data_IF_332847269090
#
_entry.id   IF_332847269090
#
_cell.length_a   1.000
_cell.length_b   1.000
_cell.length_c   1.000
_cell.angle_alpha   90.00
_cell.angle_beta   90.00
_cell.angle_gamma   90.00
#
_symmetry.space_group_name_H-M   'P 1'
#
loop_
_entity.id
_entity.type
_entity.pdbx_description
1 polymer ?
#
# COMPACT_ATOMS: atom_id res chain seq x y z
N UNK A 1 -10.92 15.69 16.31
CA UNK A 1 -10.14 16.35 15.05
C UNK A 1 -8.78 15.44 15.26
N UNK A 2 -8.20 14.52 14.07
CA UNK A 2 -7.11 14.19 13.52
C UNK A 2 -6.22 14.89 12.60
N UNK A 3 -5.04 15.11 13.37
CA UNK A 3 -4.07 15.89 11.96
C UNK A 3 -3.00 15.15 11.98
N UNK A 4 -2.53 14.37 10.60
CA UNK A 4 -1.36 14.28 10.71
C UNK A 4 0.00 14.35 9.78
N UNK A 5 0.91 15.10 9.69
CA UNK A 5 1.97 15.91 8.84
C UNK A 5 3.19 14.80 8.82
N UNK A 6 3.63 14.91 7.29
CA UNK A 6 4.70 14.01 7.12
C UNK A 6 5.97 15.34 6.43
N UNK A 7 7.02 15.50 6.93
CA UNK A 7 7.76 15.93 6.15
C UNK A 7 8.88 15.06 5.57
N UNK A 8 8.65 15.58 4.14
CA UNK A 8 9.26 15.60 2.57
C UNK A 8 10.88 15.39 3.00
N UNK A 9 11.34 15.20 1.50
CA UNK A 9 12.70 15.24 1.34
C UNK A 9 12.82 16.74 0.42
N UNK A 10 13.60 17.90 0.93
CA UNK A 10 13.59 18.86 0.59
C UNK A 10 12.92 20.18 2.01
N UNK A 11 12.50 19.41 2.59
CA UNK A 11 11.77 20.24 3.82
C UNK A 11 10.37 20.64 3.76
N UNK A 12 9.81 20.09 2.84
CA UNK A 12 8.49 20.11 2.21
C UNK A 12 7.14 19.49 3.47
N UNK A 13 6.18 20.12 4.04
CA UNK A 13 6.00 19.68 5.19
C UNK A 13 4.22 19.19 4.48
N UNK A 14 3.67 18.16 4.05
CA UNK A 14 2.85 17.43 3.39
C UNK A 14 1.77 16.91 4.37
N UNK A 15 0.96 17.01 4.05
CA UNK A 15 -0.48 16.69 5.24
C UNK A 15 -1.11 15.24 4.91
N UNK A 16 -0.57 14.15 5.80
CA UNK A 16 -0.73 12.61 5.50
C UNK A 16 -2.23 12.64 5.67
N UNK A 17 -2.79 13.20 6.79
CA UNK A 17 -4.18 12.91 7.55
C UNK A 17 -5.04 14.39 8.20
N UNK A 18 -6.39 14.75 7.68
CA UNK A 18 -6.66 15.79 7.94
C UNK A 18 -8.20 15.02 8.65
N UNK A 19 -9.11 14.67 9.27
CA UNK A 19 -10.27 14.19 9.30
C UNK A 19 -11.13 15.27 11.09
N UNK A 20 -12.06 15.29 10.53
CA UNK A 20 -12.98 15.29 11.40
C UNK A 20 -13.84 13.84 11.77
N UNK A 21 -14.67 13.38 12.67
CA UNK A 21 -15.40 12.24 13.69
C UNK A 21 -16.67 12.36 14.18
N UNK A 22 -17.31 12.21 13.87
CA UNK A 22 -18.55 12.28 14.80
C UNK A 22 -18.77 10.60 15.35
N UNK A 23 -19.12 10.92 16.61
CA UNK A 23 -18.98 8.64 16.84
C UNK A 23 -20.46 8.80 17.87
N UNK A 24 -21.08 7.73 17.61
CA UNK A 24 -22.32 7.57 18.32
C UNK A 24 -22.50 6.93 18.88
N UNK A 25 -21.97 5.52 18.69
CA UNK A 25 -21.55 4.34 19.38
C UNK A 25 -20.35 4.25 18.91
N UNK A 26 -19.85 2.28 19.77
CA UNK A 26 -18.22 1.64 19.26
C UNK A 26 -19.26 1.29 18.18
N UNK A 27 -20.28 0.94 17.42
CA UNK A 27 -20.63 -0.23 16.85
C UNK A 27 -20.82 1.23 15.33
N UNK A 28 -20.64 2.50 15.28
CA UNK A 28 -20.73 3.54 14.24
C UNK A 28 -20.22 4.79 14.39
N UNK A 29 -20.04 4.97 13.54
CA UNK A 29 -19.03 6.22 13.80
C UNK A 29 -18.66 6.96 11.87
N UNK A 30 -18.97 8.23 12.30
CA UNK A 30 -18.25 8.44 11.05
C UNK A 30 -17.91 9.75 10.29
N UNK A 31 -16.59 9.71 9.57
CA UNK A 31 -15.23 10.18 9.71
C UNK A 31 -15.31 10.86 7.91
N UNK A 32 -14.80 12.17 8.35
CA UNK A 32 -14.89 13.30 7.05
C UNK A 32 -13.55 14.27 6.88
N UNK A 33 -13.28 13.80 5.60
CA UNK A 33 -11.93 14.76 5.31
C UNK A 33 -10.78 13.61 4.63
N UNK A 34 -9.63 13.80 5.07
CA UNK A 34 -8.09 13.18 4.58
C UNK A 34 -8.08 12.23 5.29
N UNK A 35 -8.48 10.71 4.65
CA UNK A 35 -8.53 9.76 5.38
C UNK A 35 -7.73 8.63 4.74
N UNK A 36 -6.92 7.73 5.64
CA UNK A 36 -6.03 6.28 5.01
C UNK A 36 -7.61 5.54 4.02
N UNK A 37 -7.43 5.01 2.82
CA UNK A 37 -7.82 4.09 2.40
C UNK A 37 -7.60 3.13 2.89
N UNK A 38 -8.83 2.26 3.40
CA UNK A 38 -8.37 1.04 4.25
C UNK A 38 -7.96 -0.62 3.44
N UNK A 39 -7.46 -0.30 2.17
CA UNK A 39 -6.82 -1.50 1.69
C UNK A 39 -5.39 -2.22 1.60
N UNK A 40 -5.58 -3.34 2.15
CA UNK A 40 -4.03 -4.28 2.05
C UNK A 40 -3.90 -3.98 3.62
N UNK A 41 -2.50 -4.80 4.01
CA UNK A 41 -1.72 -4.44 4.62
C UNK A 41 -1.42 -3.03 5.41
N UNK A 42 -0.20 -2.64 4.06
CA UNK A 42 0.52 -1.45 4.50
C UNK A 42 0.03 -0.33 4.66
N UNK A 43 -1.33 -0.09 3.95
CA UNK A 43 -2.20 1.31 4.15
C UNK A 43 -2.27 1.40 5.74
N UNK A 44 -2.86 0.24 6.08
CA UNK A 44 -3.01 0.27 7.80
C UNK A 44 -1.96 -0.25 8.75
N UNK A 45 -1.06 -0.14 8.35
CA UNK A 45 0.26 -0.67 9.32
C UNK A 45 1.77 0.04 8.52
N UNK A 46 1.65 0.87 8.49
CA UNK A 46 2.78 1.87 7.89
C UNK A 46 4.03 2.65 8.31
N UNK A 47 3.62 2.48 9.62
CA UNK A 47 4.78 3.11 10.47
C UNK A 47 6.29 1.95 10.10
N UNK A 48 7.34 2.40 10.48
CA UNK A 48 8.63 1.46 10.46
C UNK A 48 8.98 0.78 11.39
N UNK A 49 8.04 1.16 13.07
CA UNK A 49 8.13 0.26 13.77
C UNK A 49 6.63 -1.61 13.67
N UNK A 50 5.97 -1.15 12.12
CA UNK A 50 4.87 -1.90 12.15
C UNK A 50 5.64 -3.26 11.10
N UNK A 51 6.21 -2.82 10.57
CA UNK A 51 7.33 -3.78 9.77
C UNK A 51 8.84 -4.28 9.98
N UNK A 52 8.97 -5.59 9.37
CA UNK A 52 10.67 -5.87 9.90
C UNK A 52 11.63 -5.45 8.98
N UNK A 53 11.01 -5.28 7.52
CA UNK A 53 12.08 -4.56 6.66
C UNK A 53 12.79 -3.29 6.84
N UNK A 54 13.78 -2.76 6.33
CA UNK A 54 14.55 -1.18 6.29
C UNK A 54 13.27 -0.31 5.68
N UNK A 55 13.01 -1.05 4.61
CA UNK A 55 11.99 -0.18 3.61
C UNK A 55 10.80 -0.73 3.91
N UNK A 56 9.71 -0.05 3.31
CA UNK A 56 8.36 -0.93 3.02
C UNK A 56 8.11 -2.41 2.91
N UNK A 57 7.62 -2.97 2.60
CA UNK A 57 7.10 -4.08 1.78
C UNK A 57 6.97 -3.97 0.70
N UNK A 58 7.72 -4.32 -0.52
CA UNK A 58 7.64 -4.15 -2.13
C UNK A 58 6.67 -4.75 -2.98
N UNK A 59 5.96 -5.81 -2.55
CA UNK A 59 4.90 -6.31 -3.27
C UNK A 59 3.47 -5.32 -3.19
N UNK A 60 3.13 -4.66 -2.11
CA UNK A 60 1.97 -4.13 -1.96
C UNK A 60 2.56 -2.46 -2.52
N UNK A 61 3.28 -2.72 -2.35
CA UNK A 61 4.28 -0.79 -2.23
C UNK A 61 4.06 -0.77 -3.54
N UNK A 62 4.13 -1.78 -4.68
CA UNK A 62 4.90 -1.86 -5.93
C UNK A 62 3.46 -1.80 -7.17
N UNK A 63 2.06 -1.81 -6.39
CA UNK A 63 0.93 -2.40 -7.23
C UNK A 63 -0.21 -1.36 -6.72
N UNK A 64 -0.50 -0.95 -5.48
CA UNK A 64 -1.04 0.09 -4.97
C UNK A 64 -0.40 1.41 -4.38
N UNK A 65 -1.18 2.64 -4.57
CA UNK A 65 -0.52 3.34 -3.67
C UNK A 65 -0.33 3.23 -2.24
N UNK A 66 0.49 3.31 -1.41
CA UNK A 66 1.63 2.84 -0.16
C UNK A 66 0.96 4.55 0.49
N UNK A 67 0.88 4.39 2.21
CA UNK A 67 0.28 5.32 2.57
C UNK A 67 -0.96 5.83 1.89
N UNK A 68 -2.21 5.18 1.06
CA UNK A 68 -2.93 5.81 0.38
C UNK A 68 -3.88 6.46 0.97
N UNK A 69 -4.16 7.85 1.06
CA UNK A 69 -5.05 8.53 1.85
C UNK A 69 -5.96 9.29 0.38
N UNK A 70 -6.96 9.83 0.68
CA UNK A 70 -8.18 10.69 0.51
C UNK A 70 -8.65 11.08 1.00
N UNK A 71 -9.45 12.41 0.64
CA UNK A 71 -10.36 13.39 0.75
C UNK A 71 -11.29 12.60 0.52
N UNK A 72 -12.51 12.00 1.77
CA UNK A 72 -13.61 11.40 1.33
C UNK A 72 -14.28 11.59 2.58
N UNK A 73 -15.55 10.38 2.64
CA UNK A 73 -16.68 10.22 3.70
C UNK A 73 -15.96 8.59 4.17
N UNK A 74 -16.29 8.24 5.25
CA UNK A 74 -15.96 6.95 5.76
C UNK A 74 -16.84 6.36 6.70
N UNK A 75 -17.35 5.49 7.16
CA UNK A 75 -18.48 4.57 8.17
C UNK A 75 -17.43 3.68 8.87
N UNK A 76 -17.74 3.93 10.06
CA UNK A 76 -16.69 2.89 10.52
C UNK A 76 -17.39 2.37 12.21
N UNK A 77 -17.14 0.72 12.85
CA UNK A 77 -17.54 0.63 13.87
C UNK A 77 -17.19 -0.98 13.81
N UNK A 78 -16.96 -1.02 15.49
CA UNK A 78 -16.43 -2.27 16.19
C UNK A 78 -17.50 -2.53 17.07
N UNK A 79 -17.95 -4.42 16.66
CA UNK A 79 -19.16 -4.95 17.16
C UNK A 79 -18.52 -6.61 17.48
N UNK A 80 -17.83 -6.52 18.98
CA UNK A 80 -17.47 -7.72 19.71
C UNK A 80 -16.26 -7.48 18.99
N UNK A 81 -15.50 -8.86 18.11
CA UNK A 81 -14.41 -8.82 17.51
C UNK A 81 -14.03 -8.91 16.07
N UNK A 82 -15.33 -7.71 15.46
CA UNK A 82 -15.34 -7.37 14.10
C UNK A 82 -15.00 -6.24 13.96
N UNK A 83 -14.27 -5.60 13.71
CA UNK A 83 -14.02 -4.31 13.02
C UNK A 83 -14.67 -4.15 11.30
N UNK A 84 -15.38 -3.06 11.14
CA UNK A 84 -15.24 -2.32 9.62
C UNK A 84 -14.99 -1.31 9.30
N UNK A 85 -14.91 -0.96 8.31
CA UNK A 85 -14.67 0.50 7.66
C UNK A 85 -15.49 0.16 6.25
N UNK A 86 -16.66 1.40 5.68
CA UNK A 86 -16.28 1.60 3.96
C UNK A 86 -16.85 2.79 3.91
N UNK A 87 -16.12 3.38 2.55
CA UNK A 87 -15.38 4.65 2.21
C UNK A 87 -16.11 5.10 1.05
N UNK A 88 -16.23 6.43 0.91
CA UNK A 88 -16.63 6.97 -0.70
C UNK A 88 -15.46 7.97 -0.66
N UNK A 89 -14.27 7.68 -1.58
CA UNK A 89 -13.45 8.68 -1.96
C UNK A 89 -13.55 9.18 -3.88
N UNK A 90 -12.78 9.76 -3.74
CA UNK A 90 -12.47 10.34 -5.59
C UNK A 90 -11.89 8.77 -6.02
N UNK A 91 -11.75 8.51 -7.39
CA UNK A 91 -11.79 7.13 -8.12
C UNK A 91 -9.72 7.58 -8.21
N UNK A 92 -9.54 6.74 -8.65
CA UNK A 92 -7.95 7.05 -9.09
C UNK A 92 -7.92 7.41 -10.79
N UNK A 93 -7.05 7.83 -10.96
CA UNK A 93 -6.40 8.52 -12.32
C UNK A 93 -5.79 7.01 -13.53
N UNK A 94 -6.33 7.19 -14.30
CA UNK A 94 -5.88 5.99 -14.92
C UNK A 94 -4.95 6.44 -16.39
N UNK A 95 -4.05 7.94 -15.94
CA UNK A 95 -3.17 8.62 -16.93
C UNK A 95 -2.09 8.16 -16.14
N UNK A 96 -2.17 8.14 -15.04
CA UNK A 96 -0.85 7.59 -14.08
C UNK A 96 -0.09 6.15 -13.88
N UNK A 97 -1.39 5.29 -14.80
CA UNK A 97 -1.13 3.93 -14.81
C UNK A 97 0.44 3.69 -15.59
N UNK A 98 1.12 2.54 -14.84
CA UNK A 98 2.04 1.91 -15.84
C UNK A 98 2.18 0.80 -15.72
N UNK A 99 3.27 0.14 -16.66
CA UNK A 99 3.47 -1.05 -16.57
C UNK A 99 4.47 -1.80 -15.21
N UNK A 100 5.12 -0.53 -14.76
CA UNK A 100 6.23 -0.92 -13.01
C UNK A 100 5.17 -1.07 -12.34
N UNK A 101 4.48 0.19 -12.16
CA UNK A 101 3.54 0.45 -10.67
C UNK A 101 1.69 -0.13 -10.68
N UNK A 102 1.49 -0.35 -11.56
CA UNK A 102 0.26 -0.82 -12.50
C UNK A 102 -0.36 0.47 -11.60
N UNK A 103 -1.42 0.56 -10.62
CA UNK A 103 -2.45 1.45 -10.19
C UNK A 103 -1.51 2.38 -9.37
N UNK A 104 -0.21 1.92 -8.37
CA UNK A 104 0.29 2.75 -7.51
C UNK A 104 0.55 4.59 -7.73
N UNK A 105 0.85 5.02 -8.74
CA UNK A 105 0.52 6.21 -9.39
C UNK A 105 -1.06 6.68 -9.17
N UNK A 106 -1.66 5.99 -9.38
CA UNK A 106 -3.35 6.66 -9.72
C UNK A 106 -3.66 7.37 -8.70
N UNK A 107 -3.15 7.49 -7.65
CA UNK A 107 -3.75 8.50 -6.19
C UNK A 107 -3.26 9.77 -6.65
N UNK A 108 -2.14 9.76 -7.40
CA UNK A 108 -1.64 10.84 -7.58
C UNK A 108 -1.90 12.03 -8.09
N UNK A 109 -2.08 13.33 -7.89
CA UNK A 109 -2.48 14.61 -9.13
C UNK A 109 -1.78 15.23 -9.91
N UNK A 110 -1.57 15.62 -10.87
CA UNK A 110 -0.68 16.63 -11.82
C UNK A 110 -1.34 17.62 -11.55
N UNK A 111 -2.28 18.65 -10.42
CA UNK A 111 -2.99 19.22 -10.46
C UNK A 111 -2.73 19.60 -8.65
N UNK A 112 -3.24 20.98 -8.18
CA UNK A 112 -2.97 21.42 -6.71
C UNK A 112 -4.43 21.02 -6.38
N UNK A 113 -5.22 20.49 -6.77
CA UNK A 113 -6.35 19.69 -6.58
C UNK A 113 -6.37 18.06 -7.23
N UNK A 114 -7.25 17.53 -6.21
CA UNK A 114 -7.84 16.40 -7.20
C UNK A 114 -8.82 16.21 -7.96
N UNK A 115 -8.82 15.71 -9.18
CA UNK A 115 -9.88 15.57 -10.14
C UNK A 115 -10.81 14.66 -9.35
N UNK A 116 -12.25 15.01 -9.40
CA UNK A 116 -13.43 13.83 -8.90
C UNK A 116 -14.48 13.59 -9.58
N UNK A 117 -13.80 13.71 -10.88
CA UNK A 117 -15.06 12.74 -11.78
C UNK A 117 -15.51 11.65 -11.69
N UNK A 118 -15.17 10.50 -11.10
CA UNK A 118 -15.87 9.70 -10.74
C UNK A 118 -15.55 9.38 -9.17
N UNK A 119 -16.47 8.56 -8.36
CA UNK A 119 -16.54 8.16 -7.06
C UNK A 119 -15.73 6.42 -7.15
N UNK A 120 -15.63 6.30 -5.76
CA UNK A 120 -15.07 4.94 -5.57
C UNK A 120 -14.92 4.33 -4.03
N UNK A 121 -15.19 2.90 -4.12
CA UNK A 121 -16.10 2.68 -2.81
C UNK A 121 -14.54 1.73 -2.41
N UNK A 122 -13.81 2.08 -1.07
CA UNK A 122 -13.42 1.11 -0.24
C UNK A 122 -14.01 0.50 0.95
N UNK A 123 -13.82 -0.86 1.33
CA UNK A 123 -14.21 -1.26 2.39
C UNK A 123 -13.00 -2.36 3.08
N UNK A 124 -13.22 -2.48 4.71
CA UNK A 124 -12.37 -3.62 5.00
C UNK A 124 -13.41 -4.05 6.08
N UNK A 125 -13.11 -5.55 6.59
CA UNK A 125 -13.89 -6.36 7.78
C UNK A 125 -12.45 -6.57 8.20
N UNK A 126 -11.97 -6.20 9.49
CA UNK A 126 -11.06 -7.38 10.87
C UNK A 126 -11.73 -7.78 11.51
N UNK A 127 -11.39 -9.53 11.82
CA UNK A 127 -11.72 -10.33 12.84
C UNK A 127 -10.52 -10.41 13.72
N UNK A 128 -10.59 -10.57 15.26
CA UNK A 128 -10.01 -10.37 16.13
C UNK A 128 -10.06 -11.55 17.40
N UNK A 129 -11.18 -12.71 16.87
CA UNK A 129 -12.09 -13.22 17.63
C UNK A 129 -10.56 -14.19 18.04
N UNK A 130 -9.48 -14.29 17.82
CA UNK A 130 -8.27 -15.08 18.19
C UNK A 130 -6.97 -14.31 18.59
N UNK A 131 -6.97 -14.45 19.93
CA UNK A 131 -5.83 -14.27 20.93
C UNK A 131 -4.72 -13.85 20.32
N UNK A 132 -4.35 -12.71 19.69
CA UNK A 132 -2.57 -12.59 19.10
C UNK A 132 -2.96 -12.25 17.88
N UNK A 133 -3.93 -12.50 17.14
CA UNK A 133 -4.68 -12.75 15.48
C UNK A 133 -5.29 -12.16 15.36
N UNK A 134 -4.91 -10.88 14.58
CA UNK A 134 -5.81 -10.18 13.11
C UNK A 134 -5.81 -10.66 12.12
N UNK A 135 -6.76 -10.90 11.48
CA UNK A 135 -7.62 -11.63 10.18
C UNK A 135 -8.17 -10.16 9.58
N UNK A 136 -7.46 -9.57 8.39
CA UNK A 136 -8.35 -8.79 7.57
C UNK A 136 -8.60 -9.15 5.95
N UNK A 137 -9.93 -8.65 5.50
CA UNK A 137 -10.17 -8.68 4.58
C UNK A 137 -10.69 -7.32 3.82
N UNK A 138 -10.22 -6.65 2.32
CA UNK A 138 -10.54 -5.73 1.96
C UNK A 138 -10.93 -5.68 0.54
N UNK A 139 -11.42 -4.19 -0.28
CA UNK A 139 -11.90 -4.46 -1.49
C UNK A 139 -11.63 -2.96 -1.50
N UNK A 140 -11.20 -2.39 -2.97
CA UNK A 140 -11.69 -1.55 -3.50
C UNK A 140 -12.44 -1.77 -5.17
N UNK A 141 -13.40 -0.29 -5.59
CA UNK A 141 -13.95 -0.32 -6.72
C UNK A 141 -14.11 1.15 -7.09
N UNK A 142 -13.60 0.95 -7.98
CA UNK A 142 -13.95 2.69 -8.99
C UNK A 142 -13.33 2.32 -10.58
N UNK A 143 -14.32 3.47 -11.04
CA UNK A 143 -13.99 4.19 -12.77
C UNK A 143 -12.48 4.84 -12.54
N UNK A 144 -11.67 4.45 -13.37
CA UNK A 144 -10.46 5.40 -13.16
C UNK A 144 -10.10 6.16 -14.38
N UNK A 145 -10.99 6.37 -15.29
CA UNK A 145 -10.76 6.62 -17.11
C UNK A 145 -11.54 7.81 -16.96
N UNK A 146 -11.70 8.90 -17.67
CA UNK A 146 -11.72 10.19 -17.58
C UNK A 146 -12.21 10.76 -16.06
N UNK A 147 -11.24 10.37 -15.25
CA UNK A 147 -11.33 10.63 -14.16
C UNK A 147 -9.58 12.15 -13.97
N UNK A 148 -9.98 12.73 -14.84
CA UNK A 148 -8.89 13.54 -15.50
C UNK A 148 -9.61 14.92 -16.19
N UNK A 149 -8.78 15.89 -16.45
CA UNK A 149 -9.43 17.33 -17.19
C UNK A 149 -8.87 16.86 -18.58
N UNK A 150 -8.16 16.06 -19.15
CA UNK A 150 -7.48 15.82 -20.55
C UNK A 150 -8.71 15.32 -21.22
N UNK A 151 -8.59 16.09 -22.48
CA UNK A 151 -9.51 16.44 -23.32
C UNK A 151 -9.56 15.17 -24.34
N UNK A 152 -8.89 14.77 -24.67
CA UNK A 152 -8.70 13.17 -25.39
C UNK A 152 -9.52 12.00 -25.03
N UNK A 153 -9.43 12.14 -23.67
CA UNK A 153 -10.06 10.75 -22.99
C UNK A 153 -11.66 11.29 -22.89
N UNK A 154 -12.05 12.47 -23.12
CA UNK A 154 -13.42 12.69 -23.63
C UNK A 154 -14.64 12.37 -24.95
N UNK A 155 -12.95 12.27 -26.14
CA UNK A 155 -13.00 11.98 -27.49
C UNK A 155 -14.19 10.72 -28.03
N UNK A 156 -15.06 10.69 -28.46
CA UNK A 156 -15.94 9.76 -29.42
C UNK A 156 -14.97 8.57 -29.28
N UNK A 157 -13.63 8.31 -29.20
CA UNK A 157 -12.98 6.99 -29.46
C UNK A 157 -13.11 6.62 -27.49
N UNK A 158 -13.02 7.19 -26.99
CA UNK A 158 -12.85 6.67 -25.59
C UNK A 158 -14.06 6.99 -25.11
N UNK A 159 -15.41 7.42 -25.31
CA UNK A 159 -16.11 7.70 -24.82
C UNK A 159 -17.13 6.44 -23.32
N UNK A 160 -16.71 5.37 -23.88
CA UNK A 160 -17.49 4.24 -23.18
C UNK A 160 -16.16 3.43 -22.85
N UNK A 161 -15.17 3.95 -22.63
CA UNK A 161 -13.87 3.56 -21.41
C UNK A 161 -14.47 3.55 -19.97
N UNK A 162 -14.48 3.29 -19.44
CA UNK A 162 -14.48 3.26 -17.61
C UNK A 162 -13.35 2.92 -17.07
N UNK A 163 -12.20 2.22 -16.96
CA UNK A 163 -11.26 1.59 -16.67
C UNK A 163 -11.52 1.33 -15.25
N UNK A 164 -12.51 0.21 -14.86
CA UNK A 164 -12.94 -0.51 -13.65
C UNK A 164 -11.83 -0.95 -13.11
N UNK A 165 -11.58 -0.22 -12.18
CA UNK A 165 -10.13 -0.79 -11.43
C UNK A 165 -11.17 -2.00 -9.75
N UNK A 166 -10.83 -3.19 -9.46
CA UNK A 166 -11.01 -3.79 -8.91
C UNK A 166 -9.69 -4.48 -7.75
N UNK A 167 -10.08 -4.36 -6.65
CA UNK A 167 -8.87 -4.62 -5.75
C UNK A 167 -9.82 -5.44 -4.47
N UNK A 168 -8.83 -6.67 -4.51
CA UNK A 168 -9.08 -7.36 -3.65
C UNK A 168 -8.31 -7.91 -2.74
N UNK A 169 -8.02 -7.54 -1.30
CA UNK A 169 -6.59 -8.28 -0.45
C UNK A 169 -7.41 -8.94 0.65
N UNK A 170 -6.50 -9.18 1.15
CA UNK A 170 -6.51 -10.88 2.47
C UNK A 170 -5.17 -10.15 3.08
N UNK A 171 -5.33 -10.17 4.39
CA UNK A 171 -3.72 -9.53 5.39
C UNK A 171 -4.21 -10.45 6.82
N UNK A 172 -2.90 -10.57 7.39
CA UNK A 172 -2.82 -11.01 8.70
C UNK A 172 -1.81 -10.69 9.63
N UNK A 173 -1.97 -10.64 10.88
CA UNK A 173 -0.79 -9.84 11.37
C UNK A 173 -1.08 -11.02 13.16
N UNK A 174 -0.46 -11.56 13.23
CA UNK A 174 0.03 -12.68 14.36
C UNK A 174 1.33 -12.20 15.70
N UNK A 175 0.19 -11.47 16.58
CA UNK A 175 1.62 -11.30 17.71
C UNK A 175 1.39 -11.48 18.96
N UNK A 176 1.79 -13.02 19.51
CA UNK A 176 1.46 -13.42 20.77
C UNK A 176 3.44 -14.76 21.00
N UNK A 177 3.24 -14.71 22.06
CA UNK A 177 4.15 -16.30 22.37
C UNK A 177 6.32 -15.42 21.45
N UNK A 178 6.26 -14.39 21.89
CA UNK A 178 7.49 -13.51 21.39
C UNK A 178 7.78 -13.76 19.75
N UNK A 179 6.28 -14.00 19.31
CA UNK A 179 6.56 -14.25 17.62
C UNK A 179 5.57 -13.15 16.93
N UNK A 180 5.87 -12.21 16.07
CA UNK A 180 5.35 -11.55 14.88
C UNK A 180 5.50 -12.60 13.78
N UNK A 181 4.20 -12.66 13.46
CA UNK A 181 3.73 -12.83 12.00
C UNK A 181 3.43 -12.19 11.21
N UNK A 182 3.19 -11.75 9.85
CA UNK A 182 2.27 -11.24 8.74
C UNK A 182 2.19 -11.48 7.95
N UNK A 183 1.30 -11.32 6.72
CA UNK A 183 1.12 -12.13 5.82
C UNK A 183 -0.04 -11.24 5.24
N UNK A 184 0.61 -11.22 3.76
CA UNK A 184 -0.89 -10.45 2.66
C UNK A 184 -0.98 -11.15 1.67
N UNK A 185 -2.11 -11.04 0.72
CA UNK A 185 -2.17 -11.28 -0.71
C UNK A 185 -3.26 -10.49 -1.14
N UNK A 186 -2.74 -9.84 -2.69
CA UNK A 186 -3.27 -8.62 -3.06
C UNK A 186 -3.65 -9.49 -4.39
N UNK A 187 -5.18 -8.84 -4.91
CA UNK A 187 -5.11 -9.04 -6.28
C UNK A 187 -5.85 -8.16 -7.17
N UNK A 188 -5.12 -7.83 -8.01
CA UNK A 188 -6.09 -6.23 -9.06
C UNK A 188 -6.50 -6.56 -10.21
N UNK A 189 -7.68 -6.44 -10.70
CA UNK A 189 -7.55 -6.34 -12.10
C UNK A 189 -8.43 -4.79 -12.74
N UNK A 190 -7.98 -4.66 -14.24
CA UNK A 190 -8.47 -3.42 -14.65
C UNK A 190 -9.04 -3.93 -15.83
N UNK A 191 -10.02 -3.08 -16.13
CA UNK A 191 -10.79 -2.94 -16.80
C UNK A 191 -10.57 -2.26 -18.26
N UNK A 192 -10.97 -2.75 -19.61
CA UNK A 192 -10.50 -1.37 -20.44
C UNK A 192 -9.30 -1.39 -20.34
N UNK A 193 -8.53 -2.32 -20.22
CA UNK A 193 -6.84 -2.23 -19.81
C UNK A 193 -6.06 -1.98 -21.32
N UNK A 194 -6.41 -2.23 -22.22
CA UNK A 194 -6.18 -2.45 -23.59
C UNK A 194 -6.22 -1.15 -24.07
N UNK A 195 -7.26 -0.01 -23.96
CA UNK A 195 -7.75 1.03 -24.55
C UNK A 195 -7.37 1.80 -23.39
N UNK A 196 -6.74 1.19 -22.25
CA UNK A 196 -5.97 3.24 -21.35
C UNK A 196 -4.48 2.37 -22.21
N UNK A 197 -3.92 1.15 -22.21
CA UNK A 197 -2.50 0.86 -22.56
C UNK A 197 -2.67 1.78 -23.49
N UNK A 198 -3.31 1.63 -24.85
CA UNK A 198 -3.15 2.59 -26.06
C UNK A 198 -3.51 4.39 -25.70
N UNK A 199 -4.01 4.47 -25.41
CA UNK A 199 -3.89 5.55 -24.56
C UNK A 199 -2.85 6.58 -23.93
N UNK A 200 -2.47 6.01 -22.87
CA UNK A 200 -1.04 5.81 -21.94
C UNK A 200 -0.29 6.32 -22.99
N UNK A 201 0.00 4.87 -23.64
CA UNK A 201 1.29 5.37 -25.17
C UNK A 201 1.28 5.94 -26.14
N UNK A 202 0.16 6.76 -26.36
CA UNK A 202 0.19 8.13 -26.92
C UNK A 202 0.38 9.07 -26.28
N UNK A 203 0.32 9.43 -25.09
CA UNK A 203 0.64 10.54 -24.32
C UNK A 203 2.38 10.76 -24.27
N UNK A 204 2.90 12.37 -24.42
CA UNK A 204 4.09 12.55 -24.12
C UNK A 204 5.07 11.80 -22.87
N UNK A 205 6.35 11.35 -23.11
CA UNK A 205 7.14 10.57 -22.39
C UNK A 205 8.40 11.85 -22.10
N UNK A 206 8.11 12.95 -22.47
CA UNK A 206 9.32 13.76 -22.38
C UNK A 206 9.96 13.55 -20.99
N UNK A 207 10.94 14.25 -21.17
CA UNK A 207 11.72 14.48 -19.60
C UNK A 207 11.14 15.41 -18.58
N UNK A 208 10.02 15.90 -18.71
CA UNK A 208 9.70 16.58 -18.37
C UNK A 208 8.15 16.01 -17.45
N UNK A 209 7.44 14.99 -18.09
CA UNK A 209 6.18 14.04 -17.75
C UNK A 209 7.05 13.49 -16.38
N UNK A 210 6.37 14.29 -15.17
CA UNK A 210 6.61 13.27 -13.96
C UNK A 210 6.25 12.11 -13.92
N UNK A 211 5.60 11.36 -14.91
CA UNK A 211 4.77 10.15 -14.71
C UNK A 211 5.39 9.41 -16.05
N UNK A 212 5.80 8.07 -16.19
CA UNK A 212 6.02 7.23 -17.26
C UNK A 212 4.58 6.71 -18.02
N UNK A 213 4.20 6.92 -18.99
CA UNK A 213 2.63 6.77 -19.75
C UNK A 213 3.63 5.54 -20.90
N UNK A 214 3.37 4.25 -20.13
CA UNK A 214 3.24 3.08 -20.45
C UNK A 214 2.08 2.23 -20.62
N UNK A 215 2.20 1.30 -21.22
CA UNK A 215 1.07 0.01 -20.98
C UNK A 215 0.50 -0.22 -19.23
N UNK A 216 -0.35 -1.10 -19.43
CA UNK A 216 -0.72 -1.28 -17.67
C UNK A 216 -0.98 -2.80 -17.93
N UNK A 217 -1.15 -3.61 -16.86
CA UNK A 217 -1.14 -4.86 -16.69
C UNK A 217 -2.70 -4.92 -16.83
N UNK A 218 -3.44 -5.68 -17.12
CA UNK A 218 -4.62 -6.01 -17.32
C UNK A 218 -5.14 -6.26 -15.36
N UNK A 219 -4.35 -7.65 -15.17
CA UNK A 219 -4.26 -7.82 -13.68
C UNK A 219 -2.92 -7.57 -12.99
N UNK A 220 -2.81 -7.15 -11.69
CA UNK A 220 -1.77 -7.04 -10.91
C UNK A 220 -1.91 -8.12 -9.53
N UNK A 221 -0.60 -8.87 -8.79
CA UNK A 221 -0.38 -10.01 -7.88
C UNK A 221 0.54 -8.95 -6.66
N UNK A 222 0.03 -9.12 -5.71
CA UNK A 222 1.65 -9.24 -4.73
C UNK A 222 0.74 -10.15 -3.58
N UNK A 223 1.84 -10.79 -3.11
CA UNK A 223 1.85 -11.99 -1.74
C UNK A 223 3.04 -11.43 -1.26
N UNK A 224 3.06 -11.67 0.16
CA UNK A 224 3.89 -11.58 1.06
C UNK A 224 3.77 -12.37 2.49
N UNK A 225 4.82 -13.17 2.85
CA UNK A 225 4.96 -13.42 4.53
C UNK A 225 6.01 -12.64 5.53
N UNK A 226 6.03 -12.38 6.42
CA UNK A 226 7.09 -12.20 7.25
C UNK A 226 7.25 -13.06 8.91
N UNK A 227 8.10 -13.36 9.52
CA UNK A 227 8.18 -14.03 10.35
C UNK A 227 9.35 -13.40 11.38
N UNK A 228 9.32 -13.32 12.45
CA UNK A 228 10.33 -12.73 13.14
C UNK A 228 9.99 -13.40 14.94
N UNK A 229 11.28 -13.58 15.29
CA UNK A 229 11.26 -14.09 16.91
C UNK A 229 11.78 -12.89 17.90
N UNK A 230 11.48 -12.45 19.12
CA UNK A 230 12.49 -11.82 20.01
C UNK A 230 12.94 -12.55 21.01
N UNK A 231 14.20 -12.65 20.42
CA UNK A 231 15.42 -13.68 21.15
C UNK A 231 15.48 -12.95 22.20
N UNK A 232 15.21 -11.12 22.77
CA UNK A 232 16.00 -11.15 24.05
C UNK A 232 14.82 -11.99 24.84
N UNK A 233 13.61 -12.23 24.58
CA UNK A 233 12.89 -12.80 25.24
C UNK A 233 12.95 -13.71 26.38
N UNK A 234 13.91 -14.41 25.93
CA UNK A 234 15.26 -15.73 26.31
C UNK A 234 15.75 -15.38 27.34
N UNK A 235 15.89 -13.83 27.33
CA UNK A 235 17.12 -13.26 28.21
C UNK A 235 16.51 -11.98 29.05
N UNK A 236 16.68 -13.05 30.48
CA UNK A 236 15.74 -12.23 31.72
C UNK A 236 16.72 -10.82 31.81
N UNK A 237 17.50 -10.35 31.77
CA UNK A 237 17.77 -9.24 31.88
C UNK A 237 17.57 -8.29 31.02
N UNK A 238 17.46 -8.47 29.80
CA UNK A 238 16.90 -8.01 28.56
C UNK A 238 15.32 -7.58 28.46
N UNK A 239 14.81 -8.60 28.62
CA UNK A 239 13.09 -8.84 29.03
C UNK A 239 12.99 -8.17 29.91
N UNK A 240 13.65 -8.08 31.46
CA UNK A 240 13.20 -6.86 32.43
C UNK A 240 13.47 -5.53 32.10
N UNK A 241 14.47 -5.32 31.12
CA UNK A 241 14.43 -3.95 30.80
C UNK A 241 13.89 -3.50 29.70
N UNK A 242 12.69 -3.73 29.05
CA UNK A 242 12.13 -3.55 28.15
C UNK A 242 12.40 -4.07 26.85
N UNK A 243 13.65 -4.61 26.76
CA UNK A 243 14.78 -4.16 25.11
C UNK A 243 13.89 -5.66 24.50
N UNK A 244 13.86 -5.39 23.19
CA UNK A 244 13.88 -6.95 22.23
C UNK A 244 14.49 -6.87 20.98
N UNK A 245 15.05 -7.57 20.55
CA UNK A 245 15.44 -8.36 19.01
C UNK A 245 14.79 -9.46 18.17
N UNK A 246 14.45 -8.45 17.38
CA UNK A 246 13.96 -9.60 16.51
C UNK A 246 14.59 -10.02 15.78
N UNK A 247 14.89 -11.42 15.21
CA UNK A 247 15.60 -11.84 14.01
C UNK A 247 14.47 -12.70 13.07
N UNK A 248 14.51 -11.80 12.05
CA UNK A 248 13.30 -11.96 11.26
C UNK A 248 13.93 -12.78 9.86
N UNK A 249 13.02 -13.05 8.61
CA UNK A 249 12.84 -13.56 7.22
C UNK A 249 11.58 -13.06 7.22
N UNK A 250 11.58 -12.61 5.41
CA UNK A 250 10.12 -12.06 4.80
C UNK A 250 10.51 -13.02 3.13
N UNK A 251 9.62 -13.40 2.72
CA UNK A 251 9.43 -13.54 1.18
C UNK A 251 8.49 -12.51 0.64
N UNK A 252 8.65 -12.40 -0.32
CA UNK A 252 7.61 -11.27 -1.54
C UNK A 252 7.33 -12.15 -2.87
N UNK A 253 6.40 -12.61 -3.34
CA UNK A 253 6.02 -12.49 -4.87
C UNK A 253 5.06 -11.30 -5.07
N UNK A 254 5.62 -10.48 -6.58
CA UNK A 254 4.44 -9.89 -6.68
C UNK A 254 4.97 -9.61 -8.35
N UNK A 255 4.15 -9.23 -8.74
CA UNK A 255 4.05 -8.62 -9.92
C UNK A 255 2.75 -7.67 -10.66
N UNK A 256 3.24 -6.87 -11.17
CA UNK A 256 2.66 -5.41 -11.93
C UNK A 256 2.06 -5.64 -13.02
N UNK A 257 2.37 -6.56 -13.89
CA UNK A 257 1.66 -6.80 -14.87
C UNK A 257 1.54 -8.12 -14.96
N UNK A 258 0.53 -8.82 -14.49
CA UNK A 258 0.75 -10.46 -14.42
C UNK A 258 0.08 -10.85 -15.27
N UNK A 259 -1.06 -10.33 -15.74
CA UNK A 259 -1.27 -10.33 -17.15
C UNK A 259 -1.80 -9.20 -18.33
N UNK A 260 -0.86 -9.58 -19.33
CA UNK A 260 -1.02 -8.26 -20.39
C UNK A 260 -1.98 -7.74 -21.00
N UNK A 261 -2.57 -6.62 -21.34
CA UNK A 261 -3.83 -6.77 -21.86
C UNK A 261 -3.91 -7.07 -23.22
N UNK A 262 -5.04 -6.97 -23.84
CA UNK A 262 -5.31 -7.20 -25.19
C UNK A 262 -4.55 -7.22 -25.96
N UNK A 263 -3.61 -7.00 -27.00
CA UNK A 263 -2.72 -6.80 -27.83
C UNK A 263 -1.18 -6.45 -27.24
N UNK A 264 -0.92 -6.41 -26.31
CA UNK A 264 0.24 -6.13 -25.32
C UNK A 264 0.84 -7.24 -24.92
N UNK A 265 2.53 -7.26 -25.43
CA UNK A 265 3.35 -7.96 -24.94
C UNK A 265 3.75 -8.39 -23.23
N UNK A 266 3.91 -9.28 -22.72
CA UNK A 266 4.04 -9.29 -21.22
C UNK A 266 5.61 -8.78 -20.94
N UNK A 267 5.46 -7.78 -19.71
CA UNK A 267 7.02 -7.22 -19.24
C UNK A 267 7.49 -8.74 -18.22
N UNK A 268 8.60 -9.15 -18.58
CA UNK A 268 9.34 -10.63 -17.59
C UNK A 268 9.72 -9.96 -16.61
N UNK A 269 10.32 -8.85 -16.57
CA UNK A 269 10.69 -8.12 -15.57
C UNK A 269 10.02 -7.54 -14.73
N UNK A 270 8.69 -7.25 -14.59
CA UNK A 270 7.58 -6.86 -13.35
C UNK A 270 7.48 -8.17 -12.58
N UNK A 271 7.58 -9.10 -13.02
CA UNK A 271 7.36 -10.70 -12.45
C UNK A 271 8.48 -10.75 -11.27
N UNK A 272 8.53 -10.31 -10.25
CA UNK A 272 9.87 -10.54 -9.06
C UNK A 272 9.42 -11.43 -7.62
N UNK A 273 10.78 -12.05 -7.26
CA UNK A 273 10.38 -12.78 -5.45
C UNK A 273 11.36 -11.96 -4.74
N UNK A 274 11.20 -11.73 -3.75
CA UNK A 274 12.03 -11.52 -3.09
C UNK A 274 12.31 -11.59 -1.34
N UNK A 275 13.40 -12.13 -1.44
CA UNK A 275 13.70 -12.91 0.25
C UNK A 275 14.48 -11.75 0.83
N UNK A 276 14.26 -11.11 2.00
CA UNK A 276 14.89 -10.95 2.90
C UNK A 276 14.92 -11.28 4.61
N UNK A 277 16.26 -10.94 4.91
CA UNK A 277 16.51 -11.67 6.15
C UNK A 277 17.54 -10.64 7.17
N UNK A 278 16.70 -10.32 8.75
CA UNK A 278 17.87 -9.37 9.51
C UNK A 278 17.29 -9.33 10.38
N UNK A 279 17.15 -8.10 11.19
CA UNK A 279 17.61 -8.05 12.44
C UNK A 279 17.11 -6.28 13.07
N UNK A 280 16.12 -6.76 14.15
CA UNK A 280 15.58 -5.32 14.47
C UNK A 280 15.59 -5.27 15.96
N UNK A 281 16.44 -4.25 16.45
CA UNK A 281 17.06 -3.94 17.92
C UNK A 281 15.94 -2.58 18.39
N UNK A 282 15.17 -3.16 19.44
CA UNK A 282 14.61 -2.18 20.17
C UNK A 282 14.89 -1.76 21.51
N UNK A 283 15.86 -0.73 21.50
CA UNK A 283 16.40 0.07 23.22
C UNK A 283 15.45 0.39 23.69
N UNK A 284 14.14 0.77 23.21
CA UNK A 284 13.33 1.23 23.76
C UNK A 284 12.27 0.85 23.22
N UNK A 285 10.82 1.01 23.41
CA UNK A 285 9.31 1.00 22.54
C UNK A 285 9.20 1.86 21.52
N UNK A 286 9.70 2.86 21.57
CA UNK A 286 9.52 3.71 19.99
C UNK A 286 10.68 3.40 19.03
N UNK A 287 11.35 3.08 19.26
CA UNK A 287 13.14 3.10 18.89
C UNK A 287 13.33 2.23 18.21
N UNK A 288 13.54 1.90 17.15
CA UNK A 288 13.96 0.70 16.56
C UNK A 288 15.39 0.81 15.26
N UNK A 289 16.22 0.02 15.50
CA UNK A 289 17.41 -0.33 14.46
C UNK A 289 17.56 -1.62 14.10
N UNK A 290 17.71 -1.45 12.11
CA UNK A 290 16.97 -2.57 11.67
C UNK A 290 18.22 -2.66 11.20
N UNK A 291 18.58 -3.71 10.56
CA UNK A 291 19.89 -4.45 9.56
C UNK A 291 18.81 -5.60 8.62
N UNK A 292 19.00 -5.33 7.63
CA UNK A 292 18.76 -6.11 6.54
C UNK A 292 19.37 -6.55 5.52
N UNK A 293 19.46 -8.12 5.12
CA UNK A 293 20.10 -8.26 3.77
C UNK A 293 18.75 -8.85 3.26
N UNK A 294 18.78 -8.34 1.74
CA UNK A 294 17.52 -8.49 0.85
C UNK A 294 17.82 -8.56 -0.36
N UNK A 295 17.67 -9.78 -1.02
CA UNK A 295 17.91 -9.83 -2.50
C UNK A 295 16.43 -10.28 -3.56
N UNK A 296 16.19 -9.51 -4.78
CA UNK A 296 15.43 -10.08 -5.82
C UNK A 296 15.98 -11.01 -6.83
N UNK A 297 14.99 -12.18 -6.54
CA UNK A 297 15.23 -13.26 -8.09
C UNK A 297 14.57 -12.54 -8.87
N UNK A 298 15.26 -12.21 -10.09
CA UNK A 298 14.89 -11.84 -11.63
C UNK A 298 14.88 -13.21 -12.60
N UNK A 299 14.23 -13.29 -13.85
CA UNK A 299 15.24 -13.81 -14.65
C UNK A 299 16.38 -13.64 -15.25
N UNK A 300 17.24 -14.43 -15.34
CA UNK A 300 18.54 -14.45 -15.78
C UNK A 300 19.14 -13.06 -16.46
N UNK A 301 18.20 -12.49 -17.40
CA UNK A 301 18.95 -11.56 -18.18
C UNK A 301 18.86 -10.25 -17.46
N UNK A 302 18.38 -10.02 -16.45
CA UNK A 302 18.15 -9.48 -15.13
C UNK A 302 18.83 -9.02 -14.03
N UNK A 303 19.32 -8.13 -13.39
CA UNK A 303 19.87 -8.15 -12.69
C UNK A 303 19.23 -8.56 -10.99
N UNK A 304 19.62 -9.49 -10.21
CA UNK A 304 18.88 -9.88 -8.53
C UNK A 304 18.97 -8.95 -7.51
N UNK A 305 19.81 -7.54 -8.16
CA UNK A 305 19.62 -7.17 -7.30
C UNK A 305 19.99 -6.89 -5.49
N UNK A 306 21.08 -7.65 -5.15
CA UNK A 306 21.31 -8.35 -3.53
C UNK A 306 21.60 -6.41 -3.15
N UNK A 307 21.02 -6.17 -1.98
CA UNK A 307 21.22 -4.85 -0.91
C UNK A 307 21.54 -5.76 0.18
N UNK A 308 22.33 -4.55 0.93
CA UNK A 308 22.36 -4.56 2.32
C UNK A 308 22.02 -3.61 2.94
N UNK A 309 20.79 -2.97 4.17
CA UNK A 309 20.57 -2.44 4.13
C UNK A 309 20.71 -1.57 5.73
N UNK A 310 20.92 -0.55 6.25
CA UNK A 310 20.30 -0.03 7.60
C UNK A 310 19.58 0.88 7.80
N UNK A 311 18.96 0.98 8.91
CA UNK A 311 17.79 2.11 9.34
C UNK A 311 17.73 1.95 10.46
N UNK A 312 17.66 3.16 11.14
CA UNK A 312 16.82 3.45 12.66
C UNK A 312 15.80 4.60 12.28
N UNK A 313 14.56 3.94 13.13
CA UNK A 313 13.46 4.68 13.32
C UNK A 313 13.12 5.16 14.86
N UNK A 314 12.04 6.00 14.36
CA UNK A 314 11.39 6.58 15.70
C UNK A 314 9.84 6.73 15.64
N UNK A 315 9.18 6.34 16.50
CA UNK A 315 7.46 5.92 16.03
C UNK A 315 7.20 6.91 17.52
N UNK A 316 6.90 7.99 17.77
CA UNK A 316 6.63 8.62 19.33
C UNK A 316 6.71 9.82 18.91
N UNK A 317 5.88 10.82 19.88
CA UNK A 317 5.78 12.26 20.00
C UNK A 317 7.04 12.61 20.60
N UNK A 318 7.69 13.70 19.98
CA UNK A 318 9.00 14.34 20.85
C UNK A 318 8.18 15.24 22.02
N UNK A 319 7.10 15.34 22.14
CA UNK A 319 6.87 16.40 23.09
C UNK A 319 5.61 15.60 23.65
N UNK A 320 5.98 15.56 25.18
CA UNK A 320 4.65 15.16 25.88
C UNK A 320 4.12 15.66 26.47
#
# INVERSE_FOLDING_TARGET
>A
MYKRQEIERGGEVALEQFWIQKSFCSGFNIRAGHIIVPIGQINNAHLPTQFFTVYRPEGENTIMPCTWHETGLSVWGRIGDWRYEAMVIPALNANMFNHSGWIHDGSASAYEFKVANNLAGAARIDNYSVKGLRMGISGYIGNSFQNDIIKDEKSTKYKDVKGTVVIGAFDFDYNDHNWVVRGNFDYGHLGDADLISTHNKSQDNSTQSPYPHTAVGKTAIAAGIEAGYDIFSQVKKMRDNGKKLYVFGRYEYYDSYHKAAKGFSKYEWTKKQRMAVGLNYYPMKDIVVKAEYSKRFLKSQYNNEPSFSLGIAYAGFFIK
#
